data_IF_004217193305
#
_entry.id   IF_004217193305
#
_cell.length_a   1.000
_cell.length_b   1.000
_cell.length_c   1.000
_cell.angle_alpha   90.00
_cell.angle_beta   90.00
_cell.angle_gamma   90.00
#
_symmetry.space_group_name_H-M   'P 1'
#
loop_
_entity.id
_entity.type
_entity.pdbx_description
1 polymer ?
#
# COMPACT_ATOMS: atom_id res chain seq x y z
N UNK A 1 -72.00 23.26 9.85
CA UNK A 1 -71.17 21.89 8.58
C UNK A 1 -69.96 22.40 8.04
N UNK A 2 -68.93 21.83 9.15
CA UNK A 2 -68.31 20.89 8.66
C UNK A 2 -67.42 21.34 7.21
N UNK A 3 -66.02 21.70 7.53
CA UNK A 3 -64.96 20.66 6.42
C UNK A 3 -63.82 21.00 7.22
N UNK A 4 -62.96 20.12 8.16
CA UNK A 4 -61.50 20.59 8.23
C UNK A 4 -60.89 19.44 7.54
N UNK A 5 -59.87 20.26 6.66
CA UNK A 5 -59.26 19.81 5.53
C UNK A 5 -57.63 19.21 6.70
N UNK A 6 -57.55 18.41 7.20
CA UNK A 6 -56.16 18.06 7.85
C UNK A 6 -55.21 17.64 6.62
N UNK A 7 -54.37 18.27 6.26
CA UNK A 7 -53.19 18.36 5.75
C UNK A 7 -52.00 17.30 6.03
N UNK A 8 -51.97 16.21 5.44
CA UNK A 8 -50.60 15.75 5.77
C UNK A 8 -49.36 15.80 5.45
N UNK A 9 -48.77 16.72 6.02
CA UNK A 9 -47.23 16.72 5.91
C UNK A 9 -46.35 15.90 6.30
N UNK A 10 -45.78 15.35 4.59
CA UNK A 10 -45.13 14.40 4.85
C UNK A 10 -43.69 14.80 4.98
N UNK A 11 -43.48 14.22 6.25
CA UNK A 11 -41.91 15.26 7.23
C UNK A 11 -40.83 13.97 6.57
N UNK A 12 -40.54 14.18 4.73
CA UNK A 12 -39.08 13.60 4.81
C UNK A 12 -37.60 14.54 5.65
N UNK A 13 -37.32 14.06 6.22
CA UNK A 13 -36.62 14.06 7.42
C UNK A 13 -34.90 13.97 6.70
N UNK A 14 -34.23 14.79 5.93
CA UNK A 14 -32.92 13.96 5.27
C UNK A 14 -32.46 13.49 6.39
N UNK A 15 -31.96 12.32 5.96
CA UNK A 15 -30.78 11.87 7.28
C UNK A 15 -29.67 12.27 7.01
N UNK A 16 -29.42 13.04 8.10
CA UNK A 16 -27.91 13.42 8.25
C UNK A 16 -27.10 12.39 7.78
N UNK A 17 -26.46 12.39 6.99
CA UNK A 17 -24.85 11.43 6.86
C UNK A 17 -23.83 12.20 7.66
N UNK A 18 -24.04 11.44 8.79
CA UNK A 18 -22.68 11.90 9.69
C UNK A 18 -21.29 11.78 8.89
N UNK A 19 -20.52 13.03 8.50
CA UNK A 19 -19.30 12.93 8.33
C UNK A 19 -18.18 11.96 9.92
N UNK A 20 -18.04 11.02 9.33
CA UNK A 20 -17.32 10.01 10.15
C UNK A 20 -15.57 10.22 9.70
N UNK A 21 -14.69 9.93 10.87
CA UNK A 21 -13.58 9.65 10.47
C UNK A 21 -12.83 8.26 10.69
N UNK A 22 -12.11 7.81 9.60
CA UNK A 22 -12.40 6.21 9.71
C UNK A 22 -10.40 6.17 9.34
N UNK A 23 -9.66 5.36 10.76
CA UNK A 23 -8.49 5.04 10.97
C UNK A 23 -7.83 3.95 9.77
N UNK A 24 -7.09 4.55 9.13
CA UNK A 24 -6.18 3.59 8.37
C UNK A 24 -5.18 3.11 8.85
N UNK A 25 -4.59 2.07 8.73
CA UNK A 25 -3.44 1.09 8.95
C UNK A 25 -2.87 0.65 8.15
N UNK A 26 -1.76 1.30 6.56
CA UNK A 26 -1.57 1.00 5.26
C UNK A 26 -0.01 0.80 5.23
N UNK A 27 0.11 -0.17 4.63
CA UNK A 27 1.26 -0.38 4.26
C UNK A 27 2.37 0.75 3.53
N UNK A 28 3.36 1.32 3.50
CA UNK A 28 3.61 2.24 3.39
C UNK A 28 4.40 2.79 2.11
N UNK A 29 3.70 1.53 1.22
CA UNK A 29 3.78 1.41 -0.14
C UNK A 29 2.84 2.37 -0.55
N UNK A 30 1.71 2.33 -0.27
CA UNK A 30 0.70 2.25 -0.48
C UNK A 30 -0.10 4.06 -0.27
N UNK A 31 0.96 4.58 0.49
CA UNK A 31 0.30 6.22 1.29
C UNK A 31 -0.12 7.35 0.27
N UNK A 32 0.84 7.15 -0.74
CA UNK A 32 0.48 8.46 -1.93
C UNK A 32 -0.48 8.09 -2.56
N UNK A 33 -1.13 6.76 -2.65
CA UNK A 33 -2.23 6.45 -3.43
C UNK A 33 -3.07 6.69 -3.11
N UNK A 34 -3.00 6.17 -1.59
CA UNK A 34 -4.26 6.08 -0.09
C UNK A 34 -4.76 7.82 0.07
N UNK A 35 -3.98 8.46 -0.13
CA UNK A 35 -3.88 10.21 0.11
C UNK A 35 -4.97 10.43 -1.38
N UNK A 36 -4.55 10.32 -2.51
CA UNK A 36 -5.47 10.48 -3.66
C UNK A 36 -6.75 10.05 -3.76
N UNK A 37 -6.51 7.96 -3.33
CA UNK A 37 -8.13 7.71 -3.00
C UNK A 37 -9.22 8.64 -2.22
N UNK A 38 -8.09 8.99 -0.23
CA UNK A 38 -8.82 10.01 0.69
C UNK A 38 -9.52 10.80 -0.35
N UNK A 39 -8.81 11.89 -0.94
CA UNK A 39 -9.93 12.85 -1.50
C UNK A 39 -11.51 12.49 -2.46
N UNK A 40 -10.91 11.05 -2.97
CA UNK A 40 -12.11 10.96 -3.67
C UNK A 40 -12.92 10.33 -3.06
N UNK A 41 -13.05 9.63 -1.94
CA UNK A 41 -13.97 9.19 -0.85
C UNK A 41 -14.44 9.61 -0.30
N UNK A 42 -13.66 11.35 0.18
CA UNK A 42 -14.31 12.26 1.14
C UNK A 42 -15.57 13.11 0.26
N UNK A 43 -14.65 13.17 -1.28
CA UNK A 43 -16.11 13.33 -1.84
C UNK A 43 -17.20 13.00 -2.41
N UNK A 44 -17.00 11.53 -2.64
CA UNK A 44 -18.78 10.97 -2.78
C UNK A 44 -19.11 10.55 -1.32
N UNK A 45 -18.35 10.17 -0.02
CA UNK A 45 -19.02 9.90 1.11
C UNK A 45 -19.02 10.88 2.07
N UNK A 46 -18.67 11.72 1.99
CA UNK A 46 -18.30 12.78 2.78
C UNK A 46 -17.13 12.53 4.49
N UNK A 47 -16.92 10.73 4.54
CA UNK A 47 -16.13 10.22 5.17
C UNK A 47 -14.62 10.96 5.49
N UNK A 48 -13.56 11.20 5.98
CA UNK A 48 -12.42 11.43 6.38
C UNK A 48 -11.08 10.27 6.40
N UNK A 49 -10.16 9.71 5.95
CA UNK A 49 -9.70 9.03 6.24
C UNK A 49 -8.48 9.56 7.25
N UNK A 50 -7.92 8.65 8.28
CA UNK A 50 -6.98 9.08 9.43
C UNK A 50 -6.34 7.75 9.38
N UNK A 51 -4.81 8.47 8.15
CA UNK A 51 -3.79 7.45 7.74
C UNK A 51 -2.56 7.19 8.86
N UNK A 52 -2.23 6.42 9.06
CA UNK A 52 -1.39 5.49 9.72
C UNK A 52 -0.14 4.91 8.61
N UNK A 53 0.80 5.38 8.87
CA UNK A 53 1.85 4.21 7.39
C UNK A 53 2.70 3.64 8.45
N UNK A 54 3.31 2.64 7.31
CA UNK A 54 4.18 2.25 8.29
C UNK A 54 4.25 0.28 7.71
N UNK A 55 5.23 -0.39 8.11
CA UNK A 55 5.69 -1.81 7.47
C UNK A 55 3.86 -2.59 7.58
N UNK A 56 4.07 -3.99 7.19
CA UNK A 56 2.80 -4.24 6.79
C UNK A 56 2.78 -5.26 8.46
N UNK A 57 3.71 -5.98 8.77
CA UNK A 57 4.54 -6.41 9.97
C UNK A 57 4.47 -6.12 11.09
N UNK A 58 4.73 -4.53 11.10
CA UNK A 58 4.72 -3.56 12.32
C UNK A 58 3.13 -2.85 12.52
N UNK A 59 2.40 -2.88 11.27
CA UNK A 59 0.93 -2.53 11.74
C UNK A 59 -0.04 -3.85 12.36
N UNK A 60 0.58 -5.42 11.47
CA UNK A 60 -0.13 -6.62 12.19
C UNK A 60 0.20 -6.61 13.67
N UNK A 61 1.30 -6.29 14.39
CA UNK A 61 1.44 -5.92 15.62
C UNK A 61 1.08 -5.63 16.41
N UNK A 62 0.84 -4.23 15.63
CA UNK A 62 0.01 -2.59 16.79
C UNK A 62 -1.48 -3.62 16.99
N UNK A 63 -2.18 -3.88 15.64
CA UNK A 63 -3.54 -4.23 15.74
C UNK A 63 -3.32 -5.29 16.54
N UNK A 64 -2.43 -6.82 16.56
CA UNK A 64 -2.53 -7.53 17.69
C UNK A 64 -2.82 -7.28 19.41
N UNK A 65 -2.00 -6.08 19.16
CA UNK A 65 -1.65 -5.57 20.50
C UNK A 65 -2.85 -4.17 20.72
N UNK A 66 -3.72 -4.06 20.30
CA UNK A 66 -5.12 -3.27 20.05
C UNK A 66 -5.18 -2.05 20.07
N UNK A 67 -4.58 -1.85 18.74
CA UNK A 67 -3.82 -0.36 18.37
C UNK A 67 -5.56 -0.18 17.64
N UNK A 68 -6.18 0.74 17.56
CA UNK A 68 -7.48 1.18 17.31
C UNK A 68 -7.39 1.85 15.88
N UNK A 69 -7.48 0.64 14.94
CA UNK A 69 -8.08 1.17 13.71
C UNK A 69 -8.73 0.61 13.31
N UNK A 70 -9.20 1.33 12.03
CA UNK A 70 -11.19 0.60 11.64
C UNK A 70 -10.70 -0.23 10.12
N UNK A 71 -9.43 -0.05 9.43
CA UNK A 71 -9.15 -0.61 8.41
C UNK A 71 -8.00 -0.94 8.61
N UNK A 72 -7.72 -1.85 7.81
CA UNK A 72 -5.72 -2.32 7.50
C UNK A 72 -5.71 -2.83 5.79
N UNK A 73 -4.64 -1.87 5.16
CA UNK A 73 -4.48 -2.44 4.00
C UNK A 73 -2.76 -2.73 4.12
N UNK A 74 -2.97 -3.95 4.34
CA UNK A 74 -1.37 -4.37 3.52
C UNK A 74 -1.12 -4.38 2.83
N UNK A 75 0.65 -4.99 2.41
CA UNK A 75 0.91 -5.27 1.34
C UNK A 75 1.66 -6.70 0.85
N UNK A 76 0.59 -7.50 2.10
CA UNK A 76 0.80 -9.03 1.44
C UNK A 76 -0.87 -9.39 2.01
N UNK A 77 -1.41 -10.79 1.65
CA UNK A 77 -2.54 -11.08 2.06
C UNK A 77 -2.38 -11.83 3.02
N UNK A 78 -1.22 -12.68 3.83
CA UNK A 78 -1.03 -13.49 4.58
C UNK A 78 -1.65 -12.92 5.93
N UNK A 79 -0.77 -11.61 6.55
CA UNK A 79 -1.56 -11.08 7.77
C UNK A 79 -2.66 -10.93 7.97
N UNK A 80 -3.51 -9.81 6.66
CA UNK A 80 -5.13 -9.67 6.70
C UNK A 80 -5.63 -11.19 6.96
N UNK A 81 -5.86 -11.87 6.28
CA UNK A 81 -6.51 -13.19 6.45
C UNK A 81 -6.13 -13.90 8.33
N UNK A 82 -4.65 -13.98 8.40
CA UNK A 82 -4.37 -14.01 9.87
C UNK A 82 -4.97 -13.40 11.21
N UNK A 83 -5.17 -12.09 10.62
CA UNK A 83 -5.63 -11.03 11.39
C UNK A 83 -7.14 -11.30 11.90
N UNK A 84 -8.09 -11.68 10.85
CA UNK A 84 -9.58 -12.05 10.64
C UNK A 84 -9.80 -13.62 11.19
N UNK A 85 -8.62 -14.36 10.96
CA UNK A 85 -8.17 -15.97 12.02
C UNK A 85 -8.72 -15.78 13.17
N UNK A 86 -7.89 -14.75 13.57
CA UNK A 86 -7.03 -14.77 14.88
C UNK A 86 -8.41 -13.67 15.57
N UNK A 87 -9.99 -13.44 14.99
CA UNK A 87 -10.93 -12.92 15.72
C UNK A 87 -10.74 -11.12 15.62
N UNK A 88 -9.36 -10.55 15.39
CA UNK A 88 -9.26 -8.74 15.13
C UNK A 88 -9.51 -8.35 14.44
N UNK A 89 -10.72 -8.96 12.90
CA UNK A 89 -11.31 -8.51 12.29
C UNK A 89 -12.31 -9.21 11.89
N UNK A 90 -13.31 -7.92 10.97
CA UNK A 90 -14.88 -8.53 10.72
C UNK A 90 -14.88 -9.69 9.55
N UNK A 91 -15.17 -10.61 10.04
CA UNK A 91 -15.40 -12.21 8.97
C UNK A 91 -16.06 -11.40 7.37
N UNK A 92 -15.19 -12.27 6.74
CA UNK A 92 -15.42 -11.41 5.11
C UNK A 92 -15.20 -10.28 4.28
N UNK A 93 -14.85 -9.91 5.28
CA UNK A 93 -14.27 -8.57 5.08
C UNK A 93 -13.26 -8.50 4.17
N UNK A 94 -11.97 -9.09 4.26
CA UNK A 94 -11.29 -9.36 3.75
C UNK A 94 -11.04 -9.66 2.01
N UNK A 95 -10.07 -8.61 1.07
CA UNK A 95 -9.80 -9.07 0.04
C UNK A 95 -8.76 -8.65 -1.02
N UNK A 96 -8.24 -8.98 -1.54
CA UNK A 96 -7.25 -7.95 -2.64
C UNK A 96 -7.59 -7.09 -3.16
N UNK A 97 -6.71 -5.51 -2.66
CA UNK A 97 -7.21 -4.54 -3.69
C UNK A 97 -6.36 -4.10 -4.68
N UNK A 98 -4.80 -4.60 -4.79
CA UNK A 98 -4.05 -4.22 -5.58
C UNK A 98 -2.97 -5.37 -5.53
N UNK A 99 -2.17 -5.19 -6.49
CA UNK A 99 -0.78 -6.18 -6.89
C UNK A 99 0.47 -5.38 -6.98
N UNK A 100 1.18 -5.10 -6.19
CA UNK A 100 2.66 -4.65 -6.13
C UNK A 100 3.33 -5.35 -6.86
N UNK A 101 4.47 -3.93 -7.66
CA UNK A 101 5.74 -4.10 -8.51
C UNK A 101 6.66 -3.68 -7.89
N UNK A 102 7.61 -4.78 -7.94
CA UNK A 102 9.30 -4.31 -7.81
C UNK A 102 9.56 -3.35 -8.42
N UNK A 103 10.81 -2.34 -8.25
CA UNK A 103 11.35 -1.88 -9.40
C UNK A 103 12.90 -1.36 -9.00
N UNK A 104 13.76 -1.46 -9.60
CA UNK A 104 14.97 -1.31 -9.38
C UNK A 104 15.46 0.58 -9.85
N UNK A 105 15.80 1.02 -8.98
CA UNK A 105 16.37 2.64 -9.14
C UNK A 105 17.63 3.12 -8.88
N UNK A 106 17.77 3.82 -10.10
CA UNK A 106 19.70 4.89 -9.73
C UNK A 106 19.71 5.91 -10.21
N UNK A 107 19.78 6.80 -9.15
CA UNK A 107 19.49 8.38 -9.73
C UNK A 107 20.50 9.09 -10.12
N UNK A 108 21.88 8.01 -10.42
CA UNK A 108 23.20 9.05 -10.96
C UNK A 108 23.12 7.91 -12.65
N UNK A 109 22.41 7.67 -12.76
CA UNK A 109 22.39 6.94 -14.48
C UNK A 109 21.22 7.06 -15.51
N UNK A 110 21.45 7.41 -16.71
CA UNK A 110 20.61 7.81 -17.59
C UNK A 110 19.70 6.63 -18.17
N UNK A 111 20.41 5.45 -18.09
CA UNK A 111 19.72 3.98 -18.29
C UNK A 111 20.10 2.67 -17.51
N UNK A 112 19.46 1.85 -17.44
CA UNK A 112 19.75 0.59 -17.02
C UNK A 112 19.52 -0.35 -17.90
N UNK A 113 20.63 -0.95 -18.25
CA UNK A 113 20.73 -2.08 -19.19
C UNK A 113 20.39 -3.47 -19.02
N UNK A 114 21.29 -3.67 -17.55
CA UNK A 114 21.02 -5.12 -16.72
C UNK A 114 21.32 -4.98 -15.26
N UNK A 115 19.77 -4.95 -14.88
CA UNK A 115 19.70 -4.83 -13.40
C UNK A 115 20.39 -5.42 -12.50
N UNK A 116 20.33 -7.06 -13.35
CA UNK A 116 21.27 -7.79 -12.52
C UNK A 116 23.24 -7.21 -12.18
N UNK A 117 23.35 -7.05 -13.38
CA UNK A 117 24.45 -6.48 -13.66
C UNK A 117 24.89 -5.17 -12.75
N UNK A 118 23.77 -4.48 -12.26
CA UNK A 118 23.73 -3.16 -12.14
C UNK A 118 24.25 -3.68 -10.19
N UNK A 119 22.72 -4.01 -9.78
CA UNK A 119 22.93 -4.64 -8.40
C UNK A 119 24.58 -5.64 -7.91
N UNK A 120 25.40 -5.94 -8.47
CA UNK A 120 26.08 -6.95 -8.58
C UNK A 120 27.33 -6.13 -8.74
N UNK A 121 26.92 -5.11 -9.41
CA UNK A 121 28.64 -4.21 -9.68
C UNK A 121 29.11 -3.47 -8.63
N UNK A 122 30.50 -3.75 -7.93
CA UNK A 122 31.25 -2.98 -6.58
C UNK A 122 30.98 -1.61 -6.43
N UNK A 123 30.78 -0.91 -7.55
CA UNK A 123 31.01 0.67 -7.38
C UNK A 123 29.66 0.79 -6.91
N UNK A 124 28.45 0.34 -6.94
CA UNK A 124 27.06 0.36 -6.44
C UNK A 124 27.60 -0.19 -5.02
N UNK A 125 27.74 0.98 -4.35
CA UNK A 125 28.14 0.81 -2.55
C UNK A 125 27.08 0.41 -1.45
N UNK A 126 26.60 1.07 -2.21
CA UNK A 126 24.87 0.76 -0.88
C UNK A 126 23.66 0.25 -1.99
N UNK A 127 22.91 0.11 -1.25
CA UNK A 127 21.54 -1.10 -2.24
C UNK A 127 20.75 -0.75 -0.75
N UNK A 128 19.59 -0.12 -1.42
CA UNK A 128 18.49 0.10 -0.04
C UNK A 128 17.86 -0.95 -0.63
N UNK A 129 16.90 -1.64 0.62
CA UNK A 129 16.22 -2.42 0.65
C UNK A 129 15.35 -2.43 1.71
N UNK A 130 13.64 -2.47 1.66
CA UNK A 130 13.07 -2.96 2.96
C UNK A 130 13.52 -4.16 3.67
N UNK A 131 13.23 -4.01 5.05
CA UNK A 131 13.34 -5.43 5.87
C UNK A 131 12.46 -6.53 5.02
N UNK A 132 12.90 -7.67 4.64
CA UNK A 132 12.72 -8.82 4.69
C UNK A 132 11.46 -9.23 5.41
N UNK A 133 11.98 -9.08 6.92
CA UNK A 133 11.27 -9.68 7.69
C UNK A 133 9.62 -9.11 8.13
N UNK A 134 9.92 -7.91 7.63
CA UNK A 134 8.78 -6.83 8.34
C UNK A 134 7.35 -6.17 6.82
N UNK A 135 8.68 -6.48 6.01
CA UNK A 135 7.73 -5.98 4.59
C UNK A 135 7.54 -6.57 3.48
N UNK A 136 6.75 -6.95 2.96
CA UNK A 136 6.74 -7.85 1.44
C UNK A 136 7.54 -7.21 0.32
N UNK A 137 7.73 -5.71 0.38
CA UNK A 137 8.38 -5.83 -0.86
C UNK A 137 10.20 -6.04 -0.37
N UNK A 138 10.46 -5.82 0.79
CA UNK A 138 11.96 -6.86 1.21
C UNK A 138 12.00 -7.76 1.17
N UNK A 139 10.72 -8.57 1.05
CA UNK A 139 11.08 -10.31 0.85
C UNK A 139 11.28 -10.71 -0.71
N UNK A 140 10.44 -9.48 -1.65
CA UNK A 140 10.70 -9.42 -2.71
C UNK A 140 12.08 -9.06 -3.17
N UNK A 141 12.47 -8.05 -2.77
CA UNK A 141 14.04 -7.62 -2.88
C UNK A 141 15.20 -8.54 -2.79
N UNK A 142 14.66 -9.41 -1.51
CA UNK A 142 15.66 -10.40 -1.55
C UNK A 142 15.07 -11.39 -2.07
N UNK A 143 14.22 -11.94 -2.65
CA UNK A 143 13.42 -13.13 -3.65
C UNK A 143 14.33 -12.85 -4.70
N UNK A 144 14.89 -11.53 -5.49
CA UNK A 144 15.32 -11.32 -6.49
C UNK A 144 16.77 -11.44 -6.35
N UNK A 145 17.45 -11.16 -5.30
CA UNK A 145 18.76 -11.03 -5.23
C UNK A 145 19.34 -12.45 -5.06
N UNK A 146 18.50 -12.92 -4.58
CA UNK A 146 18.70 -14.88 -4.29
C UNK A 146 18.72 -15.49 -5.87
N UNK A 147 17.38 -14.92 -6.34
CA UNK A 147 17.21 -15.83 -7.91
C UNK A 147 18.73 -14.96 -8.72
N UNK A 148 19.32 -14.11 -8.40
CA UNK A 148 20.44 -14.10 -9.40
C UNK A 148 21.38 -14.18 -8.78
N UNK A 149 21.55 -14.70 -7.72
CA UNK A 149 22.84 -15.29 -7.10
C UNK A 149 23.86 -14.14 -6.34
N UNK A 150 23.07 -13.08 -5.92
CA UNK A 150 23.90 -11.78 -5.98
C UNK A 150 23.31 -11.83 -3.95
N UNK A 151 22.49 -12.37 -2.99
CA UNK A 151 21.78 -12.29 -1.76
C UNK A 151 23.17 -12.15 -1.26
N UNK A 152 24.29 -12.66 -0.68
CA UNK A 152 25.25 -13.52 0.08
C UNK A 152 25.95 -12.18 -0.21
N UNK A 153 26.60 -11.98 -1.63
CA UNK A 153 27.31 -10.73 -2.03
C UNK A 153 26.89 -9.38 -1.82
N UNK A 154 25.99 -9.27 -1.83
CA UNK A 154 25.43 -8.09 -1.50
C UNK A 154 25.48 -7.36 -0.38
N UNK A 155 25.06 -8.45 1.06
CA UNK A 155 24.79 -8.38 2.54
C UNK A 155 25.66 -6.92 2.84
N UNK A 156 26.80 -7.06 2.51
CA UNK A 156 27.73 -5.67 3.27
C UNK A 156 27.14 -4.37 2.87
N UNK A 157 26.75 -4.70 1.59
CA UNK A 157 26.02 -3.07 0.89
C UNK A 157 24.59 -2.98 0.87
N UNK A 158 24.02 -3.79 1.86
CA UNK A 158 22.45 -3.62 2.15
C UNK A 158 21.82 -2.46 2.85
N UNK A 159 21.16 -1.81 2.79
CA UNK A 159 20.73 -0.59 3.56
C UNK A 159 19.47 -1.20 3.78
N UNK A 160 19.36 -1.35 4.99
CA UNK A 160 17.87 -2.55 5.34
C UNK A 160 17.07 -0.88 5.86
N UNK A 161 16.10 -0.43 5.20
CA UNK A 161 14.80 0.13 5.95
C UNK A 161 13.49 -0.46 6.51
N UNK A 162 13.22 0.14 7.58
CA UNK A 162 12.24 -0.46 8.66
C UNK A 162 11.05 -0.77 7.45
N UNK A 163 10.75 -0.51 6.36
CA UNK A 163 9.56 -0.31 5.10
C UNK A 163 9.97 0.39 4.18
N UNK A 164 9.21 -0.03 3.22
CA UNK A 164 9.68 0.53 1.66
C UNK A 164 9.51 2.13 1.20
N UNK A 165 9.20 2.57 2.42
CA UNK A 165 9.19 4.48 2.08
C UNK A 165 10.35 4.38 2.98
N UNK A 166 10.93 4.01 3.95
CA UNK A 166 12.42 4.03 4.46
C UNK A 166 13.47 3.99 3.37
N UNK A 167 13.04 2.68 2.97
CA UNK A 167 14.36 1.79 2.02
C UNK A 167 14.15 3.23 0.94
N UNK A 168 13.05 3.55 -0.25
CA UNK A 168 13.03 4.64 -1.14
C UNK A 168 14.03 5.99 -0.87
N UNK A 169 13.56 6.30 0.81
CA UNK A 169 13.80 7.51 1.48
C UNK A 169 15.22 7.66 1.57
N UNK A 170 16.08 6.35 1.58
CA UNK A 170 17.80 6.51 1.48
C UNK A 170 18.03 6.54 0.15
N UNK A 171 17.26 6.11 -1.19
CA UNK A 171 17.55 6.60 -2.28
C UNK A 171 17.71 8.17 -2.44
N UNK A 172 16.47 8.44 -2.16
CA UNK A 172 16.23 9.74 -2.71
C UNK A 172 16.84 10.80 -2.09
N UNK A 173 17.82 10.40 -0.74
CA UNK A 173 18.51 11.19 -0.07
C UNK A 173 20.39 10.95 -0.37
N UNK A 174 20.57 10.08 -1.40
CA UNK A 174 21.71 10.21 -1.59
C UNK A 174 22.72 9.13 -0.91
N UNK A 175 21.75 8.64 0.44
CA UNK A 175 22.37 7.04 1.46
C UNK A 175 22.63 5.91 0.77
N UNK A 176 22.11 5.81 -0.77
CA UNK A 176 22.13 4.40 -0.81
C UNK A 176 22.49 5.09 -2.47
N UNK A 177 23.24 4.76 -3.17
CA UNK A 177 23.40 4.59 -4.75
C UNK A 177 22.60 3.97 -5.66
N UNK A 178 21.62 2.74 -4.79
CA UNK A 178 20.60 2.55 -5.68
C UNK A 178 19.79 1.57 -4.83
N UNK A 179 18.20 1.58 -5.06
CA UNK A 179 17.16 0.77 -4.05
C UNK A 179 16.39 -0.39 -5.01
N UNK A 180 16.27 -0.91 -4.58
CA UNK A 180 14.56 -2.08 -4.65
C UNK A 180 13.27 -1.24 -3.70
N UNK A 181 13.10 -0.22 -5.19
CA UNK A 181 11.50 0.26 -4.08
C UNK A 181 10.31 -0.36 -4.71
N UNK A 182 9.03 0.45 -4.53
CA UNK A 182 7.68 0.17 -5.33
C UNK A 182 7.69 1.04 -6.51
N UNK A 183 7.27 0.37 -7.42
CA UNK A 183 7.33 1.33 -9.27
C UNK A 183 6.03 2.14 -8.94
N UNK A 184 5.11 2.33 -7.49
CA UNK A 184 4.01 3.67 -7.43
C UNK A 184 4.83 4.91 -6.04
N UNK A 185 5.85 4.48 -5.65
CA UNK A 185 6.46 5.24 -4.93
C UNK A 185 7.13 6.10 -6.28
N UNK A 186 7.85 5.47 -7.02
CA UNK A 186 8.53 6.07 -8.44
C UNK A 186 7.28 7.17 -9.52
N UNK A 187 6.71 6.78 -9.36
CA UNK A 187 5.56 7.50 -10.16
C UNK A 187 4.47 8.02 -9.40
N UNK A 188 4.30 7.98 -8.80
CA UNK A 188 3.52 8.95 -7.24
C UNK A 188 4.75 10.73 -6.89
N UNK A 189 5.86 10.29 -7.00
CA UNK A 189 6.76 11.07 -6.55
C UNK A 189 6.46 12.57 -7.34
N UNK A 190 6.81 13.66 -6.61
CA UNK A 190 6.86 14.81 -7.03
C UNK A 190 8.12 15.52 -6.26
N UNK A 191 8.71 16.60 -6.69
CA UNK A 191 8.99 16.10 -8.24
C UNK A 191 9.05 14.65 -8.81
N UNK A 192 9.16 14.14 -9.83
CA UNK A 192 9.45 12.46 -10.28
C UNK A 192 11.16 12.55 -9.87
N UNK A 193 11.26 11.23 -9.42
CA UNK A 193 12.82 10.94 -9.22
C UNK A 193 13.78 10.85 -10.31
N UNK A 194 15.10 11.73 -10.37
CA UNK A 194 15.63 11.83 -11.47
C UNK A 194 16.72 10.24 -11.37
N UNK A 195 17.09 10.17 -12.54
CA UNK A 195 17.83 8.81 -13.00
C UNK A 195 16.59 7.50 -13.59
N UNK A 196 17.45 6.45 -14.07
CA UNK A 196 16.86 5.36 -14.44
C UNK A 196 16.21 4.56 -13.61
N UNK A 197 15.33 4.16 -13.80
CA UNK A 197 14.59 3.24 -13.06
C UNK A 197 13.89 1.83 -14.39
N UNK A 198 13.47 0.58 -13.65
CA UNK A 198 13.71 -0.35 -14.52
C UNK A 198 12.50 -1.29 -13.37
N UNK A 199 11.27 -2.12 -14.22
CA UNK A 199 10.44 -3.07 -13.38
C UNK A 199 11.11 -3.58 -13.36
N UNK A 200 11.35 -4.94 -12.34
CA UNK A 200 12.11 -5.96 -12.08
C UNK A 200 10.77 -7.43 -12.64
N UNK A 201 11.13 -8.26 -13.49
CA UNK A 201 9.98 -8.94 -13.99
C UNK A 201 9.51 -9.96 -12.41
N UNK A 202 8.41 -10.07 -13.14
CA UNK A 202 7.74 -10.52 -11.70
C UNK A 202 7.90 -12.18 -11.39
N UNK A 203 8.76 -12.81 -12.27
CA UNK A 203 8.70 -14.06 -12.32
C UNK A 203 10.02 -14.26 -11.15
N UNK A 204 10.54 -13.04 -10.92
CA UNK A 204 11.90 -13.28 -9.85
C UNK A 204 11.78 -13.52 -8.29
N UNK A 205 10.12 -12.68 -8.34
CA UNK A 205 9.77 -12.59 -6.85
C UNK A 205 7.92 -13.23 -6.35
N UNK A 206 7.88 -13.79 -5.49
CA UNK A 206 6.65 -14.36 -5.36
C UNK A 206 5.33 -12.95 -5.40
N UNK A 207 4.39 -12.89 -5.86
CA UNK A 207 3.53 -12.14 -6.65
C UNK A 207 3.11 -11.34 -4.87
N UNK A 208 3.31 -9.95 -5.10
CA UNK A 208 3.01 -8.86 -4.28
C UNK A 208 1.45 -8.79 -3.79
N UNK A 209 0.34 -9.29 -3.57
CA UNK A 209 -0.97 -9.42 -3.57
C UNK A 209 -1.19 -8.77 -2.12
N UNK A 210 -1.93 -7.35 -2.89
CA UNK A 210 -2.32 -6.98 -1.39
C UNK A 210 -3.42 -7.24 -0.54
N UNK A 211 -3.89 -6.99 0.57
CA UNK A 211 -5.02 -7.24 1.48
C UNK A 211 -5.65 -6.06 1.86
N UNK A 212 -7.20 -6.05 1.78
CA UNK A 212 -7.94 -5.25 2.82
C UNK A 212 -8.04 -6.11 3.64
N UNK A 213 -8.33 -5.98 5.12
CA UNK A 213 -9.53 -6.26 6.08
C UNK A 213 -10.11 -4.90 6.76
N UNK A 214 -11.20 -5.25 7.23
CA UNK A 214 -12.02 -4.53 8.27
C UNK A 214 -11.58 -4.89 9.76
N UNK A 215 -11.26 -3.72 10.26
CA UNK A 215 -11.25 -4.65 11.93
C UNK A 215 -12.03 -3.79 13.01
N UNK A 216 -12.97 -3.31 12.78
CA UNK A 216 -13.88 -2.62 13.67
C UNK A 216 -15.11 -2.82 12.59
N UNK A 217 -16.50 -3.42 12.92
CA UNK A 217 -17.42 -3.33 12.63
C UNK A 217 -18.26 -1.87 12.41
N UNK A 218 -17.75 -0.87 11.65
CA UNK A 218 -18.15 0.69 11.20
C UNK A 218 -18.82 1.00 9.85
N UNK A 219 -19.90 1.39 9.97
CA UNK A 219 -20.48 1.80 8.41
C UNK A 219 -19.49 2.19 7.44
N UNK A 220 -18.85 3.96 8.18
CA UNK A 220 -17.84 4.46 7.41
C UNK A 220 -16.72 3.45 7.14
N UNK A 221 -16.34 2.56 7.55
CA UNK A 221 -15.09 1.18 7.30
C UNK A 221 -15.31 0.56 6.26
N UNK A 222 -16.72 -0.16 6.37
CA UNK A 222 -17.44 -0.62 5.60
C UNK A 222 -17.44 -0.02 3.96
N UNK A 223 -18.09 1.30 4.25
CA UNK A 223 -18.26 2.08 2.58
C UNK A 223 -16.78 2.37 2.01
N UNK A 224 -15.82 2.42 2.87
CA UNK A 224 -14.31 2.50 2.32
C UNK A 224 -14.00 1.26 1.60
N UNK A 225 -13.96 0.12 1.79
CA UNK A 225 -13.75 -1.20 1.49
C UNK A 225 -14.63 -0.93 0.30
N UNK A 226 -15.67 -0.51 0.33
CA UNK A 226 -16.37 -0.92 -1.11
C UNK A 226 -16.25 0.13 -1.95
N UNK A 227 -15.93 1.23 -1.82
CA UNK A 227 -15.07 2.53 -2.41
C UNK A 227 -14.17 2.17 -2.76
N UNK A 228 -13.39 1.46 -2.11
CA UNK A 228 -11.72 0.69 -3.25
C UNK A 228 -11.87 -0.42 -4.20
N UNK A 229 -13.45 -0.92 -3.95
CA UNK A 229 -13.60 -2.00 -5.17
C UNK A 229 -14.57 -1.10 -6.23
N UNK A 230 -14.59 0.10 -6.29
CA UNK A 230 -15.00 0.64 -7.60
C UNK A 230 -14.15 0.52 -8.73
N UNK A 231 -14.95 0.99 -9.79
CA UNK A 231 -14.46 1.03 -10.91
C UNK A 231 -12.82 2.65 -10.88
N UNK A 232 -13.52 3.91 -10.04
CA UNK A 232 -13.06 4.47 -9.72
C UNK A 232 -11.97 4.44 -9.48
N UNK A 233 -11.45 3.81 -7.98
CA UNK A 233 -10.56 3.17 -7.05
C UNK A 233 -9.34 2.15 -7.65
N UNK A 234 -10.08 1.59 -8.81
CA UNK A 234 -9.21 0.79 -9.09
C UNK A 234 -8.98 1.21 -10.35
N UNK A 235 -9.04 2.12 -10.97
CA UNK A 235 -8.72 2.94 -11.51
C UNK A 235 -7.60 3.55 -11.45
N UNK A 236 -7.60 4.75 -10.38
CA UNK A 236 -6.77 5.38 -9.80
C UNK A 236 -5.54 4.82 -9.27
N UNK A 237 -5.64 3.23 -8.52
CA UNK A 237 -4.95 1.93 -8.31
C UNK A 237 -4.01 1.91 -9.20
N UNK A 238 -4.48 1.41 -10.27
CA UNK A 238 -3.55 0.74 -11.73
C UNK A 238 -2.88 2.46 -12.56
N UNK A 239 -3.15 3.05 -12.41
CA UNK A 239 -2.96 4.39 -12.86
C UNK A 239 -1.61 5.15 -11.81
N UNK A 240 -1.73 4.54 -10.61
CA UNK A 240 -0.08 4.93 -9.54
C UNK A 240 0.44 3.67 -9.86
N UNK A 241 0.37 2.98 -10.41
CA UNK A 241 1.24 1.68 -10.92
C UNK A 241 1.37 0.16 -10.33
N UNK A 242 0.20 -0.02 -9.58
CA UNK A 242 -0.38 -1.55 -9.14
C UNK A 242 -0.65 -2.12 -10.22
N UNK A 243 -0.79 -3.87 -9.80
CA UNK A 243 -1.41 -4.59 -11.10
C UNK A 243 -2.93 -4.98 -10.71
N UNK A 244 -3.91 -5.20 -11.47
CA UNK A 244 -5.51 -5.45 -10.92
C UNK A 244 -5.27 -6.85 -9.90
N UNK A 245 -6.53 -6.05 -8.91
CA UNK A 245 -6.78 -6.78 -8.04
C UNK A 245 -7.52 -8.09 -8.73
N UNK A 246 -6.84 -9.41 -8.81
CA UNK A 246 -7.84 -10.43 -9.18
C UNK A 246 -8.21 -10.94 -7.77
N UNK A 247 -9.70 -11.17 -8.40
CA UNK A 247 -10.70 -12.15 -7.56
C UNK A 247 -10.61 -13.71 -7.69
N UNK A 248 -9.40 -14.10 -7.04
CA UNK A 248 -9.08 -15.36 -6.77
C UNK A 248 -8.76 -15.67 -5.31
#
# INVERSE_FOLDING_TARGET
MSLSRLLLLLCCLPSLVSADQVRVAVAANFVATLETLADEFRAVSGHTLVIASGSTGKHYAQIRNGAAFDVFLAADTERPQRLEREGFGVAGSGFVYAEGRLALWLPGVDAIDDARRALGDPAITRIAIANPRLAPYGAAARSVLEAWGLWDRVQARLLRGENIAQAYQYVASGNAAAGLVALAQLRSARPPPRGAHVTLPPTLYPPIRQGALQLHDSAAGAEFLAFLRTERARRLIREAGYGAAEDR
#
